data_IF_928247108186
#
_entry.id   IF_928247108186
#
_cell.length_a   1.000
_cell.length_b   1.000
_cell.length_c   1.000
_cell.angle_alpha   90.00
_cell.angle_beta   90.00
_cell.angle_gamma   90.00
#
_symmetry.space_group_name_H-M   'P 1'
#
loop_
_entity.id
_entity.type
_entity.pdbx_description
1 polymer ?
#
# COMPACT_ATOMS: atom_id res chain seq x y z
N UNK A 1 -3.44 -6.12 -8.85
CA UNK A 1 -4.20 -4.50 -8.27
C UNK A 1 -2.91 -3.88 -8.05
N UNK A 2 -2.76 -2.54 -8.62
CA UNK A 2 -1.71 -1.67 -7.89
C UNK A 2 -1.55 -1.28 -6.73
N UNK A 3 -1.11 -1.37 -5.32
CA UNK A 3 -0.99 -1.45 -4.30
C UNK A 3 0.62 -1.29 -3.76
N UNK A 4 0.21 -0.19 -2.28
CA UNK A 4 1.72 0.05 -2.07
C UNK A 4 1.27 -0.13 -0.70
N UNK A 5 2.51 -0.10 -0.12
CA UNK A 5 2.89 0.05 1.33
C UNK A 5 3.54 1.56 1.28
N UNK A 6 3.20 2.67 2.00
CA UNK A 6 3.68 4.07 2.20
C UNK A 6 3.95 4.50 3.63
N UNK A 7 5.09 4.99 3.85
CA UNK A 7 5.38 6.04 5.11
C UNK A 7 4.31 7.57 5.16
N UNK A 8 3.74 7.32 6.59
CA UNK A 8 2.87 8.83 6.67
C UNK A 8 3.67 8.71 8.20
N UNK A 9 3.76 10.67 8.23
CA UNK A 9 4.11 10.98 9.15
C UNK A 9 3.11 11.47 10.21
N UNK A 10 2.62 10.78 11.53
CA UNK A 10 1.48 10.76 12.07
C UNK A 10 1.91 12.35 13.49
N UNK A 11 0.37 12.94 13.60
CA UNK A 11 0.57 14.44 14.35
C UNK A 11 1.70 14.06 15.67
N UNK A 12 2.07 12.77 15.76
CA UNK A 12 3.12 12.97 17.35
C UNK A 12 4.41 12.53 16.86
N UNK A 13 4.93 12.74 15.55
CA UNK A 13 5.87 12.74 14.92
C UNK A 13 6.49 11.22 14.63
N UNK A 14 5.63 10.23 15.11
CA UNK A 14 5.94 8.62 14.72
C UNK A 14 5.18 8.62 13.19
N UNK A 15 6.18 7.82 12.86
CA UNK A 15 5.89 7.35 11.25
C UNK A 15 5.21 6.01 11.25
N UNK A 16 4.17 5.64 10.66
CA UNK A 16 2.99 5.41 10.34
C UNK A 16 3.37 4.39 8.90
N UNK A 17 3.52 3.24 8.99
CA UNK A 17 3.06 2.51 7.93
C UNK A 17 1.41 1.99 7.42
N UNK A 18 1.20 2.65 6.46
CA UNK A 18 -0.31 2.29 5.64
C UNK A 18 -0.16 1.99 4.68
N UNK A 19 -1.13 0.70 4.00
CA UNK A 19 -1.17 -0.04 2.16
C UNK A 19 -2.04 1.15 2.05
N UNK A 20 -1.62 1.25 0.66
CA UNK A 20 -2.86 2.17 -0.23
C UNK A 20 -3.11 1.44 -1.59
N UNK A 21 -3.54 1.54 -2.39
CA UNK A 21 -4.51 1.50 -3.72
C UNK A 21 -3.83 2.73 -4.27
N UNK A 22 -3.32 2.32 -5.37
CA UNK A 22 -2.51 3.35 -6.25
C UNK A 22 -3.63 3.61 -7.42
N UNK A 23 -4.06 4.50 -7.72
CA UNK A 23 -4.75 5.54 -8.65
C UNK A 23 -4.59 6.32 -9.76
N UNK A 24 -3.71 6.98 -9.48
CA UNK A 24 -2.72 7.52 -10.58
C UNK A 24 -1.59 8.42 -10.48
N UNK A 25 -0.47 8.13 -11.24
CA UNK A 25 0.83 8.66 -10.57
C UNK A 25 1.13 9.97 -11.71
N UNK A 26 1.33 10.94 -11.17
CA UNK A 26 1.83 12.18 -12.06
C UNK A 26 3.01 12.86 -11.89
N UNK A 27 3.63 14.17 -12.74
CA UNK A 27 4.79 14.78 -12.70
C UNK A 27 4.24 16.58 -12.34
N UNK A 28 3.79 17.04 -11.61
CA UNK A 28 3.59 18.37 -11.37
C UNK A 28 4.33 19.70 -11.48
N UNK A 29 4.77 20.62 -11.89
CA UNK A 29 5.25 21.69 -11.43
C UNK A 29 5.29 23.06 -10.85
N UNK A 30 6.11 22.96 -9.67
CA UNK A 30 5.61 24.59 -8.97
C UNK A 30 6.89 25.15 -8.80
N UNK A 31 7.06 26.08 -9.46
CA UNK A 31 7.71 27.36 -9.35
C UNK A 31 9.22 26.48 -9.57
N UNK A 32 9.40 25.63 -10.40
CA UNK A 32 10.30 25.33 -11.27
C UNK A 32 10.82 23.98 -10.62
N UNK A 33 9.92 24.08 -9.47
CA UNK A 33 10.56 22.20 -9.01
C UNK A 33 9.28 21.27 -9.47
N UNK A 34 10.08 20.25 -9.81
CA UNK A 34 9.43 18.97 -10.52
C UNK A 34 8.73 18.05 -9.44
N UNK A 35 7.44 17.83 -9.03
CA UNK A 35 7.02 17.22 -7.80
C UNK A 35 6.57 15.76 -8.66
N UNK A 36 7.02 15.04 -8.00
CA UNK A 36 6.67 13.69 -8.63
C UNK A 36 5.45 12.90 -7.45
N UNK A 37 4.19 12.69 -8.09
CA UNK A 37 3.28 12.67 -6.76
C UNK A 37 2.34 11.67 -7.48
N UNK A 38 1.48 10.53 -6.61
CA UNK A 38 0.39 9.85 -6.76
C UNK A 38 -1.03 10.56 -5.97
N UNK A 39 -2.26 10.30 -6.85
CA UNK A 39 -3.43 10.17 -6.12
C UNK A 39 -3.76 8.49 -5.54
N UNK A 40 -3.58 7.86 -4.46
CA UNK A 40 -3.92 7.00 -3.67
C UNK A 40 -5.11 7.08 -3.21
N UNK A 41 -5.88 5.89 -2.92
CA UNK A 41 -7.38 5.36 -1.90
C UNK A 41 -6.35 4.87 -0.65
N UNK A 42 -6.31 5.14 0.37
CA UNK A 42 -6.04 4.59 1.52
C UNK A 42 -6.95 3.21 1.78
N UNK A 43 -6.04 2.52 2.68
CA UNK A 43 -6.79 0.81 3.09
C UNK A 43 -6.79 0.65 4.67
N UNK A 44 -7.89 0.44 5.29
CA UNK A 44 -7.50 0.10 6.80
C UNK A 44 -7.74 -1.22 6.97
N UNK A 45 -7.50 -1.13 8.32
CA UNK A 45 -7.60 -2.68 8.41
C UNK A 45 -9.55 -3.43 8.56
N UNK A 46 -9.77 -4.86 8.02
CA UNK A 46 -10.96 -5.04 7.27
C UNK A 46 -12.19 -5.06 8.61
N UNK A 47 -13.05 -4.45 9.12
CA UNK A 47 -13.46 -4.75 10.72
C UNK A 47 -14.31 -5.81 10.55
N UNK A 48 -14.18 -6.99 10.27
CA UNK A 48 -14.57 -8.31 10.12
C UNK A 48 -13.47 -9.04 10.02
N UNK A 49 -12.83 -9.53 10.93
CA UNK A 49 -12.57 -10.72 10.66
C UNK A 49 -12.92 -12.10 10.99
N UNK A 50 -13.25 -12.61 9.84
CA UNK A 50 -13.98 -14.12 10.06
C UNK A 50 -12.62 -15.10 10.68
N UNK A 51 -13.25 -15.88 11.19
CA UNK A 51 -12.59 -16.89 11.83
C UNK A 51 -11.64 -17.74 11.38
N UNK A 52 -11.96 -18.50 10.19
CA UNK A 52 -10.87 -18.73 9.01
C UNK A 52 -9.67 -17.88 8.57
N UNK A 53 -10.04 -16.48 8.64
CA UNK A 53 -8.96 -15.62 8.24
C UNK A 53 -8.29 -15.44 9.80
N UNK A 54 -8.43 -15.66 10.67
CA UNK A 54 -7.51 -15.28 11.85
C UNK A 54 -6.74 -16.78 12.00
N UNK A 55 -7.49 -17.79 11.68
CA UNK A 55 -7.13 -19.17 11.55
C UNK A 55 -5.52 -19.24 10.49
N UNK A 56 -5.67 -18.86 9.70
CA UNK A 56 -5.03 -18.62 8.80
C UNK A 56 -4.38 -17.49 8.36
N UNK A 57 -4.14 -16.60 9.26
CA UNK A 57 -3.33 -15.51 9.53
C UNK A 57 -3.42 -14.50 8.28
N UNK A 58 -4.55 -14.52 7.73
CA UNK A 58 -4.66 -13.63 6.76
C UNK A 58 -4.74 -12.35 6.93
N UNK A 59 -4.39 -11.20 6.44
CA UNK A 59 -4.39 -9.88 6.39
C UNK A 59 -5.07 -9.48 5.46
N UNK A 60 -6.75 -8.59 6.09
CA UNK A 60 -7.37 -8.46 4.66
C UNK A 60 -7.64 -6.94 5.57
N UNK A 61 -7.35 -6.21 4.41
CA UNK A 61 -7.38 -4.78 4.22
C UNK A 61 -8.66 -4.62 3.09
N UNK A 62 -9.03 -3.24 3.80
CA UNK A 62 -10.11 -2.36 3.06
C UNK A 62 -10.11 -1.21 2.52
N UNK A 63 -10.09 -0.84 1.12
CA UNK A 63 -10.34 0.10 0.23
C UNK A 63 -11.44 1.34 1.53
N UNK A 64 -11.01 2.45 1.29
CA UNK A 64 -11.76 3.78 1.56
C UNK A 64 -12.41 4.60 0.66
N UNK A 65 -13.61 4.86 0.93
CA UNK A 65 -14.72 5.08 0.21
C UNK A 65 -13.57 6.01 -1.21
N UNK A 66 -13.74 6.17 -2.42
CA UNK A 66 -12.85 6.83 -3.67
C UNK A 66 -12.88 8.59 -2.98
N UNK A 67 -13.58 9.00 -2.29
CA UNK A 67 -13.74 10.08 -2.15
C UNK A 67 -13.07 10.52 -1.32
N UNK A 68 -12.38 9.65 -0.58
CA UNK A 68 -11.42 10.39 0.59
C UNK A 68 -9.73 9.54 -0.23
N UNK A 69 -9.61 9.63 -1.57
CA UNK A 69 -8.38 9.61 -2.28
C UNK A 69 -7.22 10.65 -1.64
N UNK A 70 -6.49 10.47 -1.38
CA UNK A 70 -5.19 11.56 -1.04
C UNK A 70 -3.97 11.33 -1.94
N UNK A 71 -3.32 12.61 -2.01
CA UNK A 71 -2.19 12.73 -2.71
C UNK A 71 -1.11 12.39 -1.99
N UNK A 72 0.10 11.65 -2.52
CA UNK A 72 1.58 11.51 -1.58
C UNK A 72 2.36 12.08 -2.28
N UNK A 73 3.51 12.21 -2.46
CA UNK A 73 5.12 11.95 -2.78
C UNK A 73 4.83 10.69 -3.06
N UNK A 74 5.56 10.44 -4.51
CA UNK A 74 5.94 8.89 -4.78
C UNK A 74 7.40 9.06 -3.90
N UNK A 75 8.18 9.32 -3.15
CA UNK A 75 8.91 9.46 -2.13
C UNK A 75 8.30 8.99 -1.24
N UNK A 76 7.66 8.75 -0.69
CA UNK A 76 6.91 8.19 0.56
C UNK A 76 6.58 6.43 0.54
N UNK A 77 6.44 5.85 -1.08
CA UNK A 77 6.19 4.22 -0.92
C UNK A 77 7.99 3.76 -0.72
N UNK A 78 7.38 2.73 -0.30
CA UNK A 78 8.58 2.30 0.56
C UNK A 78 8.73 1.01 -0.19
N UNK A 79 7.59 0.45 -0.76
CA UNK A 79 7.53 -1.02 -1.33
C UNK A 79 5.99 -1.29 -1.90
N UNK A 80 6.12 -2.02 -3.47
CA UNK A 80 4.81 -2.70 -3.98
C UNK A 80 4.54 -3.75 -2.51
N UNK A 81 3.29 -4.11 -2.94
CA UNK A 81 2.76 -4.85 -2.08
C UNK A 81 0.78 -5.57 -3.11
N UNK A 82 1.44 -6.98 -3.22
CA UNK A 82 0.70 -8.12 -3.90
C UNK A 82 -0.82 -8.16 -3.12
N UNK A 83 -2.10 -7.68 -3.56
CA UNK A 83 -2.99 -7.84 -3.18
C UNK A 83 -4.14 -8.44 -3.53
N UNK A 84 -4.86 -9.57 -3.49
CA UNK A 84 -6.13 -10.77 -4.07
C UNK A 84 -7.00 -9.49 -3.54
N UNK A 85 -8.33 -9.49 -4.59
CA UNK A 85 -9.73 -8.94 -3.94
C UNK A 85 -10.44 -10.25 -3.41
N UNK A 86 -11.08 -10.17 -2.42
CA UNK A 86 -11.93 -11.14 -1.81
C UNK A 86 -13.22 -10.81 -2.64
N UNK A 87 -13.64 -12.22 -3.39
CA UNK A 87 -14.75 -12.94 -4.38
C UNK A 87 -16.28 -12.08 -3.52
N UNK A 88 -16.25 -12.41 -2.41
CA UNK A 88 -17.38 -11.91 -1.56
C UNK A 88 -17.28 -10.58 -1.31
N UNK A 89 -16.61 -9.32 -1.41
CA UNK A 89 -16.53 -7.91 -1.30
C UNK A 89 -15.66 -7.40 -1.88
N UNK A 90 -16.18 -6.71 -2.91
CA UNK A 90 -15.34 -5.57 -3.71
C UNK A 90 -14.79 -4.72 -3.56
N UNK A 91 -14.48 -4.52 -2.36
CA UNK A 91 -13.82 -3.64 -1.16
C UNK A 91 -12.43 -3.93 -0.42
N UNK A 92 -12.90 -5.20 -0.13
CA UNK A 92 -12.01 -5.76 0.33
C UNK A 92 -10.70 -6.83 -0.41
N UNK A 93 -9.92 -6.98 0.11
CA UNK A 93 -8.73 -7.06 -0.13
C UNK A 93 -7.61 -8.23 0.49
N UNK A 94 -7.23 -9.28 0.68
CA UNK A 94 -6.06 -9.90 1.26
C UNK A 94 -4.45 -9.89 0.47
N UNK A 95 -3.91 -8.96 1.56
CA UNK A 95 -2.24 -9.50 1.20
C UNK A 95 -1.38 -10.52 1.28
N UNK A 96 -0.97 -10.52 0.14
CA UNK A 96 -0.34 -12.04 0.24
C UNK A 96 1.03 -11.72 0.32
N UNK A 97 1.68 -10.43 -0.12
CA UNK A 97 2.73 -10.33 0.37
C UNK A 97 3.23 -8.78 0.03
N UNK A 98 4.07 -8.28 0.40
CA UNK A 98 4.87 -6.88 0.39
C UNK A 98 6.52 -7.49 -0.12
N UNK A 99 6.71 -6.88 -1.48
CA UNK A 99 7.96 -7.18 -1.87
C UNK A 99 8.47 -5.76 -1.01
N UNK A 100 9.83 -6.78 -0.17
CA UNK A 100 10.66 -6.15 0.21
C UNK A 100 11.67 -6.24 -1.07
N UNK A 101 12.67 -5.01 -1.11
CA UNK A 101 13.87 -4.67 -2.41
C UNK A 101 14.80 -6.02 -1.16
N UNK A 102 14.70 -6.22 -0.30
CA UNK A 102 15.50 -7.24 0.44
C UNK A 102 15.58 -8.72 -0.22
N UNK A 103 14.20 -9.00 -0.75
CA UNK A 103 14.26 -10.46 -1.39
C UNK A 103 14.67 -10.79 -2.16
N UNK A 104 14.96 -9.70 -3.59
CA UNK A 104 15.89 -10.21 -4.37
C UNK A 104 17.32 -9.72 -4.15
N UNK A 105 17.85 -9.20 -3.03
CA UNK A 105 19.53 -9.24 -2.57
C UNK A 105 19.48 -10.85 -1.91
N UNK A 106 18.60 -11.41 -1.79
CA UNK A 106 19.25 -13.23 -1.52
C UNK A 106 18.97 -14.51 -2.54
N UNK A 107 18.57 -13.64 -3.73
CA UNK A 107 18.79 -14.30 -4.94
C UNK A 107 20.22 -13.94 -5.70
N UNK A 108 20.70 -13.11 -5.04
CA UNK A 108 22.13 -12.33 -6.39
C UNK A 108 23.20 -12.90 -5.29
N UNK A 109 22.86 -12.74 -3.84
CA UNK A 109 23.91 -13.57 -2.98
C UNK A 109 24.17 -15.51 -3.34
N UNK A 110 23.91 -15.82 -4.47
CA UNK A 110 23.76 -17.35 -4.66
C UNK A 110 24.41 -17.41 -5.87
N UNK A 111 24.64 -16.41 -6.51
CA UNK A 111 25.20 -16.46 -8.20
C UNK A 111 26.55 -16.08 -7.72
N UNK A 112 27.44 -16.30 -6.80
CA UNK A 112 29.41 -15.81 -6.40
C UNK A 112 29.16 -16.54 -6.09
#
# INVERSE_FOLDING_TARGET
>A
HDCALIRVQDKDGCDKNIFVKLLFMFKHIVSNRTLDLALVLPMDASPRQRLLDRDLRLTRLRTRPAALSEFITLHSIIHGALLVPDFDNNRDYFLVDYIDTDMFLHVQRKLI
#
